data_IF_185153342486
#
_entry.id   IF_185153342486
#
_cell.length_a   1.000
_cell.length_b   1.000
_cell.length_c   1.000
_cell.angle_alpha   90.00
_cell.angle_beta   90.00
_cell.angle_gamma   90.00
#
_symmetry.space_group_name_H-M   'P 1'
#
loop_
_entity.id
_entity.type
_entity.pdbx_description
1 polymer ?
#
# COMPACT_ATOMS: atom_id res chain seq x y z
N UNK A 1 1.89 -18.52 -32.34
CA UNK A 1 1.38 -16.69 -31.58
C UNK A 1 3.32 -17.00 -30.88
N UNK A 2 3.76 -16.16 -31.07
CA UNK A 2 5.45 -15.39 -30.78
C UNK A 2 5.29 -15.53 -29.58
N UNK A 3 6.60 -16.01 -28.53
CA UNK A 3 6.41 -15.50 -27.22
C UNK A 3 6.42 -14.53 -27.28
N UNK A 4 5.78 -13.83 -26.53
CA UNK A 4 6.37 -11.98 -26.30
C UNK A 4 7.09 -11.72 -25.67
N UNK A 5 7.28 -12.77 -24.78
CA UNK A 5 8.41 -12.61 -23.76
C UNK A 5 9.70 -13.66 -23.45
N UNK A 6 11.02 -13.39 -23.34
CA UNK A 6 12.19 -14.00 -23.96
C UNK A 6 12.01 -14.79 -22.31
N UNK A 7 12.00 -15.87 -22.44
CA UNK A 7 11.83 -17.02 -21.13
C UNK A 7 13.19 -16.23 -19.80
N UNK A 8 13.97 -16.60 -20.38
CA UNK A 8 15.53 -16.07 -19.34
C UNK A 8 14.76 -14.49 -19.37
N UNK A 9 14.39 -13.85 -19.29
CA UNK A 9 13.45 -12.26 -18.76
C UNK A 9 12.63 -12.51 -17.95
N UNK A 10 11.55 -13.42 -18.18
CA UNK A 10 10.44 -14.17 -17.65
C UNK A 10 10.88 -14.50 -16.11
N UNK A 11 11.82 -15.74 -16.37
CA UNK A 11 12.64 -16.05 -15.08
C UNK A 11 13.27 -15.33 -13.89
N UNK A 12 14.09 -14.50 -14.50
CA UNK A 12 14.75 -13.17 -13.62
C UNK A 12 13.71 -12.42 -13.14
N UNK A 13 12.48 -12.21 -13.76
CA UNK A 13 11.20 -11.07 -12.90
C UNK A 13 10.71 -11.97 -12.03
N UNK A 14 10.26 -13.21 -12.45
CA UNK A 14 9.53 -13.84 -11.43
C UNK A 14 10.60 -14.80 -10.07
N UNK A 15 11.65 -14.37 -10.40
CA UNK A 15 13.12 -14.57 -9.00
C UNK A 15 12.83 -13.87 -8.41
N UNK A 16 12.67 -12.46 -8.89
CA UNK A 16 12.71 -11.06 -8.42
C UNK A 16 11.74 -10.69 -7.52
N UNK A 17 10.29 -11.04 -7.84
CA UNK A 17 8.86 -11.16 -7.70
C UNK A 17 8.74 -12.04 -6.50
N UNK A 18 9.41 -13.30 -6.36
CA UNK A 18 9.00 -14.43 -5.08
C UNK A 18 9.72 -13.88 -4.25
N UNK A 19 11.27 -12.83 -4.33
CA UNK A 19 11.79 -12.32 -3.17
C UNK A 19 11.38 -11.81 -2.49
N UNK A 20 10.59 -10.43 -3.12
CA UNK A 20 10.24 -9.31 -2.71
C UNK A 20 8.96 -9.24 -2.27
N UNK A 21 7.85 -10.32 -2.23
CA UNK A 21 6.42 -10.39 -2.19
C UNK A 21 6.66 -10.84 -0.88
N UNK A 22 7.51 -11.75 0.09
CA UNK A 22 7.01 -11.75 1.58
C UNK A 22 7.47 -10.57 1.93
N UNK A 23 8.47 -10.19 1.45
CA UNK A 23 8.76 -8.38 2.14
C UNK A 23 7.64 -7.87 1.69
N UNK A 24 6.95 -7.03 0.81
CA UNK A 24 6.13 -6.63 0.53
C UNK A 24 4.80 -6.84 1.69
N UNK A 25 4.36 -8.14 1.63
CA UNK A 25 3.52 -8.69 2.56
C UNK A 25 3.69 -8.45 4.30
N UNK A 26 4.55 -8.33 4.17
CA UNK A 26 4.88 -7.78 6.00
C UNK A 26 5.11 -5.99 5.81
N UNK A 27 5.37 -6.09 5.26
CA UNK A 27 5.41 -4.01 5.08
C UNK A 27 4.04 -3.80 4.53
N UNK A 28 2.60 -5.00 4.36
CA UNK A 28 1.26 -4.20 3.98
C UNK A 28 0.29 -4.48 4.76
N UNK A 29 0.98 -3.41 6.19
CA UNK A 29 -0.24 -2.44 7.46
C UNK A 29 -1.17 -2.02 7.31
N UNK A 30 -2.12 -2.65 6.35
CA UNK A 30 -2.96 -2.83 5.67
C UNK A 30 -3.95 -1.09 6.32
N UNK A 31 -4.51 -0.62 5.62
CA UNK A 31 -5.19 0.65 5.73
C UNK A 31 -6.60 -0.02 4.58
N UNK A 32 -7.50 -1.03 4.79
CA UNK A 32 -8.27 -0.95 4.26
C UNK A 32 -7.67 -2.46 2.57
N UNK A 33 -6.66 -3.00 2.68
CA UNK A 33 -5.76 -3.98 1.74
C UNK A 33 -5.80 -5.37 1.50
N UNK A 34 -6.46 -5.42 2.97
CA UNK A 34 -6.74 -7.50 2.69
C UNK A 34 -7.93 -8.35 2.57
N UNK A 35 -8.48 -7.46 2.42
CA UNK A 35 -10.06 -8.40 2.03
C UNK A 35 -10.89 -7.29 0.76
N UNK A 36 -10.22 -6.47 0.47
CA UNK A 36 -11.14 -5.87 -1.04
C UNK A 36 -10.73 -6.94 -2.35
N UNK A 37 -12.07 -7.34 -2.83
CA UNK A 37 -11.93 -8.78 -3.40
C UNK A 37 -11.76 -7.39 -4.93
N UNK A 38 -10.61 -8.14 -5.67
CA UNK A 38 -10.17 -7.60 -7.01
C UNK A 38 -11.61 -6.15 -7.64
N UNK A 39 -11.63 -5.23 -7.38
CA UNK A 39 -12.39 -4.14 -7.67
C UNK A 39 -11.68 -3.83 -9.05
N UNK A 40 -12.24 -3.67 -10.30
CA UNK A 40 -12.33 -3.33 -11.45
C UNK A 40 -12.10 -1.90 -11.75
N UNK A 41 -12.12 -0.76 -10.74
CA UNK A 41 -11.94 0.22 -10.46
C UNK A 41 -11.17 0.90 -9.37
N UNK A 42 -10.17 1.42 -9.93
CA UNK A 42 -9.35 2.47 -8.78
C UNK A 42 -10.04 3.43 -8.09
N UNK A 43 -11.20 3.92 -8.32
CA UNK A 43 -11.80 4.91 -7.69
C UNK A 43 -12.60 4.41 -6.58
N UNK A 44 -13.05 2.66 -6.89
CA UNK A 44 -13.52 1.97 -5.41
C UNK A 44 -12.88 1.38 -4.90
N UNK A 45 -11.33 1.09 -4.94
CA UNK A 45 -10.32 0.05 -4.66
C UNK A 45 -9.84 1.85 -3.34
N UNK A 46 -9.87 2.97 -4.04
CA UNK A 46 -9.77 3.73 -3.14
C UNK A 46 -10.19 4.33 -1.90
N UNK A 47 -11.79 4.33 -2.24
CA UNK A 47 -13.12 4.58 -1.55
C UNK A 47 -12.84 3.65 -0.36
N UNK A 48 -13.17 2.32 -0.51
CA UNK A 48 -12.89 0.67 -0.08
C UNK A 48 -11.35 1.34 0.79
N UNK A 49 -10.92 1.47 0.37
CA UNK A 49 -9.47 2.10 1.48
C UNK A 49 -9.96 2.85 2.51
N UNK A 50 -10.60 3.88 2.16
CA UNK A 50 -10.89 5.39 3.17
C UNK A 50 -12.06 5.08 4.05
N UNK A 51 -12.66 4.06 3.39
CA UNK A 51 -14.29 3.78 4.83
C UNK A 51 -13.65 2.53 4.90
N UNK A 52 -12.49 1.60 5.29
CA UNK A 52 -12.08 0.90 6.02
C UNK A 52 -12.31 0.63 6.98
N UNK A 53 -13.00 0.29 8.48
CA UNK A 53 -12.67 0.95 9.83
C UNK A 53 -11.99 -0.09 10.58
N UNK A 54 -12.22 -1.43 10.05
CA UNK A 54 -11.63 -2.81 10.60
C UNK A 54 -9.41 -2.77 10.79
N UNK A 55 -9.65 -2.35 12.04
CA UNK A 55 -7.95 -2.78 11.94
C UNK A 55 -7.21 -4.54 11.14
N UNK A 56 -6.40 -4.12 10.43
CA UNK A 56 -6.07 -5.76 9.95
C UNK A 56 -5.38 -6.15 10.71
N UNK A 57 -6.40 -7.24 11.20
CA UNK A 57 -5.79 -8.32 11.90
C UNK A 57 -4.91 -9.49 11.27
N UNK A 58 -3.99 -9.18 10.41
CA UNK A 58 -3.13 -9.53 9.27
C UNK A 58 -1.45 -9.26 8.98
N UNK A 59 -1.21 -8.30 10.02
CA UNK A 59 0.06 -8.99 10.06
C UNK A 59 0.89 -10.06 10.52
N UNK A 60 -0.33 -11.32 10.62
CA UNK A 60 0.01 -12.66 10.82
C UNK A 60 0.24 -13.89 10.18
N UNK A 61 0.30 -13.28 8.66
CA UNK A 61 0.78 -14.54 7.68
C UNK A 61 2.41 -14.02 7.05
N UNK A 62 2.52 -12.57 7.09
CA UNK A 62 4.24 -13.12 6.93
C UNK A 62 4.96 -13.13 7.47
N UNK A 63 5.89 -14.11 6.75
CA UNK A 63 7.01 -14.79 7.19
C UNK A 63 8.25 -14.21 7.64
N UNK A 64 8.26 -12.63 7.41
CA UNK A 64 9.46 -12.18 7.46
C UNK A 64 8.99 -10.76 8.92
N UNK A 65 9.85 -10.70 9.83
CA UNK A 65 9.88 -9.53 10.92
C UNK A 65 9.75 -7.87 10.03
N UNK A 66 8.48 -7.15 10.44
CA UNK A 66 8.29 -6.22 9.69
C UNK A 66 9.71 -4.84 9.37
N UNK A 67 10.16 -5.17 10.33
CA UNK A 67 11.82 -4.23 10.84
C UNK A 67 12.49 -4.92 9.38
N UNK A 68 13.00 -6.41 9.45
CA UNK A 68 13.82 -6.80 8.37
C UNK A 68 13.21 -6.82 7.22
N UNK A 69 12.32 -6.34 6.96
CA UNK A 69 11.13 -6.22 5.71
C UNK A 69 11.59 -4.86 5.32
N UNK A 70 11.68 -3.81 6.12
CA UNK A 70 12.20 -2.51 5.65
C UNK A 70 13.50 -2.42 5.11
N UNK A 71 14.44 -2.69 5.77
CA UNK A 71 15.91 -3.65 5.50
C UNK A 71 15.90 -4.07 4.41
N UNK A 72 15.43 -5.10 3.86
CA UNK A 72 15.14 -6.06 2.60
C UNK A 72 14.80 -4.97 1.96
N UNK A 73 13.75 -3.95 1.71
CA UNK A 73 12.99 -3.25 0.89
C UNK A 73 13.46 -1.69 0.28
N UNK A 74 14.58 -1.72 1.38
CA UNK A 74 15.31 -0.31 1.03
C UNK A 74 16.64 -0.77 0.21
N UNK A 75 16.94 -2.26 0.60
CA UNK A 75 18.20 -2.97 -0.43
C UNK A 75 18.05 -3.28 -1.62
N UNK A 76 16.38 -3.45 -1.67
CA UNK A 76 16.16 -3.48 -3.21
C UNK A 76 16.42 -2.37 -3.89
N UNK A 77 15.49 -1.20 -2.83
CA UNK A 77 15.20 0.14 -3.68
C UNK A 77 16.39 0.98 -3.83
N UNK A 78 17.84 0.20 -3.63
CA UNK A 78 19.47 0.92 -3.63
C UNK A 78 20.17 -0.03 -4.90
N UNK A 79 19.44 -0.97 -5.15
CA UNK A 79 20.08 -1.42 -6.29
C UNK A 79 20.28 -1.13 -7.56
N UNK A 80 21.15 -0.72 -8.08
CA UNK A 80 20.95 -0.11 -9.64
C UNK A 80 20.39 -1.12 -10.81
N UNK A 81 20.63 -2.41 -11.14
CA UNK A 81 19.71 -2.95 -12.05
C UNK A 81 18.22 -3.63 -11.03
N UNK A 82 17.97 -4.21 -11.75
CA UNK A 82 16.25 -5.05 -11.36
C UNK A 82 15.66 -5.17 -13.08
N UNK A 83 15.83 -6.64 -13.10
CA UNK A 83 14.77 -7.12 -14.10
C UNK A 83 13.51 -6.45 -14.08
N UNK A 84 12.56 -6.74 -13.10
CA UNK A 84 11.22 -6.12 -12.27
C UNK A 84 11.23 -4.81 -12.91
N UNK A 85 11.67 -4.25 -12.42
CA UNK A 85 11.74 -2.27 -12.50
C UNK A 85 11.96 -2.45 -14.46
N UNK A 86 13.20 -3.01 -15.12
CA UNK A 86 12.64 -2.60 -16.55
C UNK A 86 11.46 -3.47 -17.31
N UNK A 87 10.44 -4.54 -16.75
CA UNK A 87 9.61 -4.32 -17.14
C UNK A 87 8.28 -4.11 -16.70
N UNK A 88 8.39 -3.33 -15.08
CA UNK A 88 7.79 -2.52 -14.96
C UNK A 88 7.52 -1.19 -16.16
N UNK A 89 8.90 -0.69 -16.19
CA UNK A 89 8.68 0.81 -17.27
C UNK A 89 8.62 0.11 -18.91
N UNK A 90 8.55 -1.08 -18.98
CA UNK A 90 7.77 -1.29 -20.60
C UNK A 90 6.64 -1.12 -20.37
N UNK A 91 5.85 -2.04 -19.54
CA UNK A 91 4.66 -2.10 -19.59
C UNK A 91 3.97 -0.68 -18.89
N UNK A 92 4.94 0.06 -18.34
CA UNK A 92 4.30 1.57 -17.97
C UNK A 92 3.72 2.21 -19.58
N UNK A 93 4.39 1.98 -20.55
CA UNK A 93 4.08 2.66 -21.88
C UNK A 93 2.90 2.63 -22.56
N UNK A 94 2.11 1.56 -22.16
CA UNK A 94 0.67 1.43 -21.88
C UNK A 94 -0.33 1.93 -21.11
N UNK A 95 0.34 2.52 -20.29
CA UNK A 95 -0.61 3.13 -18.78
C UNK A 95 -0.81 1.78 -18.25
N UNK A 96 -0.83 0.81 -18.37
CA UNK A 96 -1.50 -0.92 -17.66
C UNK A 96 -0.08 -0.97 -16.58
N UNK A 97 0.38 -0.30 -16.28
CA UNK A 97 1.40 -0.21 -14.56
C UNK A 97 1.82 1.12 -14.34
N UNK A 98 1.76 1.91 -15.05
CA UNK A 98 2.09 3.40 -14.70
C UNK A 98 2.10 3.74 -13.86
N UNK A 99 0.99 4.13 -12.82
CA UNK A 99 1.07 3.96 -10.86
C UNK A 99 2.39 3.37 -10.33
N UNK A 100 2.25 2.12 -10.87
CA UNK A 100 3.50 1.27 -10.22
C UNK A 100 5.09 1.32 -10.18
N UNK A 101 4.93 1.90 -11.81
CA UNK A 101 6.28 2.64 -12.44
C UNK A 101 6.71 3.84 -11.66
N UNK A 102 5.72 4.54 -11.51
CA UNK A 102 5.80 6.57 -10.69
C UNK A 102 6.22 5.82 -9.47
N UNK A 103 5.65 5.32 -8.57
CA UNK A 103 6.03 5.15 -7.22
C UNK A 103 7.04 4.26 -6.80
N UNK A 104 7.65 3.40 -7.68
CA UNK A 104 8.55 2.97 -7.42
C UNK A 104 9.86 4.07 -7.86
N UNK A 105 10.12 4.31 -8.46
CA UNK A 105 10.54 5.69 -9.16
C UNK A 105 11.07 6.44 -7.48
N UNK A 106 10.02 7.40 -7.60
CA UNK A 106 9.75 8.18 -6.51
C UNK A 106 10.23 7.15 -5.16
N UNK A 107 9.80 6.44 -4.83
CA UNK A 107 10.81 5.29 -4.03
C UNK A 107 12.11 5.49 -4.09
N UNK A 108 12.90 4.99 -5.24
CA UNK A 108 14.03 4.86 -4.85
C UNK A 108 14.69 6.76 -5.36
N UNK A 109 14.28 7.32 -6.05
CA UNK A 109 14.64 8.82 -5.51
C UNK A 109 14.76 9.15 -4.23
N UNK A 110 13.79 8.92 -3.60
CA UNK A 110 13.88 8.68 -1.95
C UNK A 110 14.87 8.47 -1.54
N UNK A 111 15.62 7.49 -1.62
CA UNK A 111 16.59 6.72 -1.25
C UNK A 111 17.91 6.95 -1.90
N UNK A 112 17.92 7.41 -2.82
CA UNK A 112 18.93 8.02 -3.47
C UNK A 112 19.51 9.84 -3.53
N UNK A 113 18.64 10.33 -3.27
CA UNK A 113 18.68 11.43 -3.12
C UNK A 113 18.93 12.23 -2.04
N UNK A 114 17.69 11.90 -0.97
CA UNK A 114 17.41 11.92 0.19
C UNK A 114 18.63 10.98 1.18
N UNK A 115 19.66 11.25 1.70
CA UNK A 115 19.95 10.07 2.91
C UNK A 115 18.93 9.54 3.83
N UNK A 116 18.32 8.90 3.39
CA UNK A 116 17.18 8.18 3.98
C UNK A 116 18.33 7.04 4.54
N UNK A 117 18.87 6.79 6.11
CA UNK A 117 19.26 5.77 6.62
C UNK A 117 18.11 4.47 6.72
N UNK A 118 18.66 2.87 6.84
CA UNK A 118 18.23 1.87 7.35
C UNK A 118 17.38 2.23 8.39
N UNK A 119 17.97 2.89 9.37
CA UNK A 119 17.02 3.74 10.47
C UNK A 119 15.75 4.29 10.49
N UNK A 120 16.06 5.23 9.67
CA UNK A 120 14.90 5.91 9.23
C UNK A 120 14.07 5.10 8.53
N UNK A 121 14.06 4.40 7.61
CA UNK A 121 12.94 3.19 7.46
C UNK A 121 12.62 2.25 7.89
N UNK A 122 12.93 1.80 8.93
CA UNK A 122 12.86 1.19 10.15
C UNK A 122 11.70 1.69 11.29
N UNK A 123 12.21 2.88 10.99
CA UNK A 123 11.70 4.06 11.92
C UNK A 123 10.18 4.21 12.04
N UNK A 124 10.35 4.17 10.27
CA UNK A 124 8.59 4.69 9.60
C UNK A 124 7.88 3.84 9.55
N UNK A 125 8.36 2.37 9.65
CA UNK A 125 7.86 1.11 10.04
C UNK A 125 6.69 1.04 10.74
N UNK A 126 7.87 0.88 12.04
CA UNK A 126 7.50 1.02 14.03
C UNK A 126 6.47 2.49 13.34
N UNK A 127 6.69 3.37 13.27
CA UNK A 127 5.44 4.52 13.48
C UNK A 127 4.16 4.46 13.08
N UNK A 128 4.01 3.39 11.48
CA UNK A 128 2.96 2.99 11.20
C UNK A 128 2.24 1.58 11.32
N UNK A 129 2.98 0.48 12.39
CA UNK A 129 2.47 -0.09 13.28
C UNK A 129 1.76 0.43 14.46
N UNK A 130 2.11 1.88 14.98
CA UNK A 130 1.79 1.84 16.16
C UNK A 130 0.43 3.05 16.02
N UNK A 131 0.03 3.21 14.60
CA UNK A 131 -0.73 4.46 14.48
C UNK A 131 -2.06 3.65 14.50
N UNK A 132 -2.90 3.70 15.81
CA UNK A 132 -4.14 4.09 16.43
C UNK A 132 -5.01 3.49 15.07
N UNK A 133 -5.76 3.20 14.73
CA UNK A 133 -6.87 3.13 13.99
C UNK A 133 -7.08 4.39 14.73
N UNK A 134 -7.54 5.20 13.82
CA UNK A 134 -8.21 6.76 14.05
C UNK A 134 -9.79 6.11 14.22
N UNK A 135 -9.94 6.62 15.35
CA UNK A 135 -11.65 6.52 15.64
C UNK A 135 -12.29 7.38 14.92
N UNK A 136 -12.37 7.45 14.05
CA UNK A 136 -13.59 7.81 12.61
C UNK A 136 -14.38 8.90 13.56
N UNK A 137 -14.31 9.74 14.35
CA UNK A 137 -15.16 11.08 15.04
C UNK A 137 -15.60 11.26 13.81
N UNK A 138 -16.75 10.97 12.90
CA UNK A 138 -17.52 11.67 12.35
C UNK A 138 -18.19 12.67 12.41
N UNK A 139 -17.54 14.09 12.05
CA UNK A 139 -17.67 15.37 12.50
C UNK A 139 -18.94 15.29 11.98
N UNK A 140 -20.07 16.35 13.04
CA UNK A 140 -21.56 16.13 12.67
C UNK A 140 -21.79 16.81 11.66
N UNK A 141 -22.29 16.56 10.69
CA UNK A 141 -22.79 17.10 9.42
C UNK A 141 -23.64 18.42 9.56
N UNK A 142 -22.70 19.76 9.85
CA UNK A 142 -23.49 20.93 9.94
C UNK A 142 -24.38 21.04 8.31
N UNK A 143 -25.45 21.67 8.82
CA UNK A 143 -26.62 21.83 7.71
C UNK A 143 -26.90 23.32 7.99
N UNK A 144 -27.07 23.84 7.37
CA UNK A 144 -27.65 25.39 7.25
C UNK A 144 -28.68 25.49 6.20
N UNK A 145 -29.67 25.46 6.87
CA UNK A 145 -31.59 25.45 6.40
C UNK A 145 -31.94 27.41 7.28
N UNK A 146 -32.41 28.20 5.92
CA UNK A 146 -32.84 29.10 6.05
C UNK A 146 -32.64 29.91 6.96
N UNK A 147 -31.03 30.08 7.20
CA UNK A 147 -30.15 30.83 8.44
C UNK A 147 -29.85 30.48 9.59
N UNK A 148 -30.61 28.96 9.76
CA UNK A 148 -30.67 28.46 10.98
C UNK A 148 -29.74 27.33 11.03
N UNK A 149 -28.54 27.02 12.18
CA UNK A 149 -27.99 26.06 12.00
C UNK A 149 -28.11 24.99 12.55
N UNK A 150 -28.50 23.75 11.76
CA UNK A 150 -28.71 22.52 12.84
C UNK A 150 -27.18 21.03 12.50
N UNK A 151 -27.32 20.97 13.73
CA UNK A 151 -26.20 19.83 13.91
C UNK A 151 -26.99 18.17 13.74
N UNK A 152 -26.88 17.92 12.95
CA UNK A 152 -27.38 15.95 13.08
C UNK A 152 -26.30 15.24 13.88
N UNK A 153 -26.63 15.01 14.93
CA UNK A 153 -26.07 13.44 15.11
C UNK A 153 -25.98 12.51 14.04
N UNK A 154 -25.05 12.03 14.07
CA UNK A 154 -24.86 10.75 12.86
C UNK A 154 -25.17 9.66 13.99
N UNK A 155 -26.50 8.70 13.79
CA UNK A 155 -26.76 7.94 14.75
C UNK A 155 -25.93 6.83 13.95
N UNK A 156 -25.09 6.18 14.39
CA UNK A 156 -24.20 4.82 14.42
C UNK A 156 -25.36 3.81 15.09
N UNK A 157 -25.45 2.83 14.32
CA UNK A 157 -26.08 1.73 14.11
C UNK A 157 -25.51 1.07 15.77
N UNK A 158 -26.26 1.32 17.10
CA UNK A 158 -25.88 0.72 18.00
C UNK A 158 -26.92 -0.84 17.94
N UNK A 159 -25.53 -1.77 17.91
CA UNK A 159 -26.02 -3.21 17.65
C UNK A 159 -26.42 -3.85 19.44
N UNK A 160 -28.03 -3.81 19.14
CA UNK A 160 -28.21 -4.32 20.75
C UNK A 160 -27.81 -5.99 20.36
N UNK A 161 -26.70 -6.04 21.78
CA UNK A 161 -26.69 -7.72 21.71
C UNK A 161 -27.68 -8.07 22.34
N UNK A 162 -28.47 -9.60 21.75
CA UNK A 162 -28.94 -10.25 22.60
C UNK A 162 -28.02 -11.55 22.96
#
# INVERSE_FOLDING_TARGET
MQKIIVPALYEKVMQEVRSLEPTLEALNFGKGSATATASSSFRDAKRMKMTATTPVTGASSASIDPEQAAKNFRAWLAQDKSALRSMLFILSGNNTFYTGHVAELVARAAVACKPMSEDHFVAAVKARMQKPAEKTQRMPRMTIIDGEVILTPTIGNQVRGE
#
